data_IF_789160744899
#
_entry.id   IF_789160744899
#
_cell.length_a   1.000
_cell.length_b   1.000
_cell.length_c   1.000
_cell.angle_alpha   90.00
_cell.angle_beta   90.00
_cell.angle_gamma   90.00
#
_symmetry.space_group_name_H-M   'P 1'
#
loop_
_entity.id
_entity.type
_entity.pdbx_description
1 polymer ?
#
# COMPACT_ATOMS: atom_id res chain seq x y z
N UNK A 1 -15.17 7.10 -1.36
CA UNK A 1 -13.89 7.77 -1.15
C UNK A 1 -14.42 9.03 -2.79
N UNK A 2 -15.21 9.39 -3.35
CA UNK A 2 -15.30 10.45 -4.43
C UNK A 2 -15.63 11.61 -3.82
N UNK A 3 -16.45 12.15 -2.30
CA UNK A 3 -16.45 13.02 -1.63
C UNK A 3 -15.72 13.77 -1.14
N UNK A 4 -14.48 13.02 -0.58
CA UNK A 4 -13.34 13.52 0.13
C UNK A 4 -12.57 14.05 -0.88
N UNK A 5 -12.11 13.78 -2.31
CA UNK A 5 -11.31 14.08 -3.12
C UNK A 5 -11.99 15.36 -3.85
N UNK A 6 -13.08 15.29 -3.39
CA UNK A 6 -14.06 16.72 -4.33
C UNK A 6 -13.94 17.44 -3.45
N UNK A 7 -12.91 17.73 -2.14
CA UNK A 7 -12.94 18.47 -1.08
C UNK A 7 -12.35 19.51 -1.37
N UNK A 8 -12.42 20.96 -1.90
CA UNK A 8 -11.51 21.78 -1.95
C UNK A 8 -10.11 22.09 -1.53
N UNK A 9 -9.87 21.70 -0.03
CA UNK A 9 -8.92 21.77 0.48
C UNK A 9 -7.95 20.46 0.62
N UNK A 10 -8.48 19.32 -0.18
CA UNK A 10 -7.59 17.94 -0.31
C UNK A 10 -7.46 17.94 -1.87
N UNK A 11 -8.28 18.57 -2.51
CA UNK A 11 -7.74 18.98 -4.12
C UNK A 11 -6.32 19.84 -3.63
N UNK A 12 -6.52 21.15 -2.97
CA UNK A 12 -5.74 22.16 -2.82
C UNK A 12 -4.43 21.31 -2.33
N UNK A 13 -4.61 20.40 -1.25
CA UNK A 13 -3.52 19.84 -0.67
C UNK A 13 -2.81 18.80 -1.94
N UNK A 14 -3.66 17.97 -2.77
CA UNK A 14 -2.70 17.61 -3.47
C UNK A 14 -2.18 18.00 -4.34
N UNK A 15 -2.22 19.16 -4.83
CA UNK A 15 -1.89 20.01 -5.91
C UNK A 15 -0.61 20.71 -5.54
N UNK A 16 -0.75 21.30 -4.36
CA UNK A 16 0.59 21.74 -3.48
C UNK A 16 1.31 20.83 -3.10
N UNK A 17 1.47 18.88 -3.28
CA UNK A 17 2.33 18.24 -3.22
C UNK A 17 2.44 18.04 -4.77
N UNK A 18 2.44 18.64 -5.83
CA UNK A 18 2.89 18.76 -6.96
C UNK A 18 2.24 18.06 -7.70
N UNK A 19 1.12 17.15 -7.33
CA UNK A 19 0.46 16.05 -8.52
C UNK A 19 -0.19 17.16 -9.66
N UNK A 20 -0.22 16.43 -11.01
CA UNK A 20 -0.73 16.88 -12.12
C UNK A 20 -2.44 16.32 -11.90
N UNK A 21 -3.21 16.91 -12.75
CA UNK A 21 -5.05 16.49 -13.08
C UNK A 21 -5.26 14.98 -12.97
N UNK A 22 -4.42 14.51 -14.03
CA UNK A 22 -4.11 12.77 -14.75
C UNK A 22 -3.81 12.22 -13.64
N UNK A 23 -2.43 12.62 -12.38
CA UNK A 23 -2.55 12.00 -11.11
C UNK A 23 -3.24 11.86 -10.40
N UNK A 24 -4.14 12.59 -9.43
CA UNK A 24 -5.51 13.27 -9.35
C UNK A 24 -6.09 12.21 -9.47
N UNK A 25 -6.64 12.27 -10.40
CA UNK A 25 -7.58 11.37 -11.38
C UNK A 25 -7.02 9.80 -11.36
N UNK A 26 -5.95 9.65 -11.42
CA UNK A 26 -5.83 8.30 -11.39
C UNK A 26 -5.73 8.18 -10.14
N UNK A 27 -5.00 8.25 -8.87
CA UNK A 27 -5.14 8.18 -7.78
C UNK A 27 -6.36 8.31 -7.03
N UNK A 28 -7.54 9.09 -7.44
CA UNK A 28 -8.70 8.98 -6.99
C UNK A 28 -9.48 7.77 -7.40
N UNK A 29 -9.15 7.13 -8.73
CA UNK A 29 -10.10 6.13 -9.25
C UNK A 29 -9.60 4.41 -8.51
N UNK A 30 -7.91 4.88 -8.27
CA UNK A 30 -7.00 3.46 -7.90
C UNK A 30 -8.28 3.47 -6.16
N UNK A 31 -7.55 4.34 -5.37
CA UNK A 31 -8.07 4.21 -3.97
C UNK A 31 -9.55 3.93 -3.83
N UNK A 32 -10.65 4.71 -4.79
CA UNK A 32 -12.11 4.24 -4.82
C UNK A 32 -12.08 2.60 -5.06
N UNK A 33 -11.60 2.14 -6.17
CA UNK A 33 -11.61 0.81 -6.38
C UNK A 33 -11.10 -0.11 -5.18
N UNK A 34 -10.01 0.16 -4.76
CA UNK A 34 -9.38 -0.59 -3.61
C UNK A 34 -10.16 -0.37 -2.42
N UNK A 35 -11.04 0.53 -2.49
CA UNK A 35 -11.93 0.75 -1.30
C UNK A 35 -12.88 -0.34 -1.10
N UNK A 36 -13.85 -0.45 -2.91
CA UNK A 36 -14.49 -1.61 -2.77
C UNK A 36 -13.88 -2.67 -2.24
N UNK A 37 -12.71 -3.00 -3.06
CA UNK A 37 -12.06 -4.14 -3.04
C UNK A 37 -12.16 -4.45 -1.21
N UNK A 38 -11.63 -3.24 -0.30
CA UNK A 38 -11.64 -3.82 1.02
C UNK A 38 -12.86 -3.69 1.71
N UNK A 39 -13.79 -3.43 1.19
CA UNK A 39 -15.12 -3.14 1.79
C UNK A 39 -16.09 -4.75 1.83
N UNK A 40 -15.70 -4.85 0.43
CA UNK A 40 -16.04 -6.78 0.40
C UNK A 40 -15.24 -7.74 0.54
N UNK A 41 -13.53 -7.47 1.58
CA UNK A 41 -13.22 -8.35 2.33
C UNK A 41 -13.94 -9.50 3.19
N UNK A 42 -13.81 -10.63 3.32
CA UNK A 42 -13.89 -11.03 4.74
C UNK A 42 -13.01 -12.12 5.37
N UNK A 43 -12.86 -11.12 6.67
CA UNK A 43 -11.24 -12.07 7.54
C UNK A 43 -12.24 -13.11 7.96
N UNK A 44 -11.35 -13.89 9.02
CA UNK A 44 -12.27 -15.11 9.26
C UNK A 44 -12.81 -14.68 10.44
N UNK A 45 -12.98 -13.86 10.92
CA UNK A 45 -13.96 -13.48 12.31
C UNK A 45 -15.01 -12.67 11.35
N UNK A 46 -15.34 -12.54 10.13
CA UNK A 46 -16.41 -11.81 9.18
C UNK A 46 -14.96 -10.27 9.20
N UNK A 47 -16.78 -9.29 9.38
CA UNK A 47 -15.96 -8.08 8.28
C UNK A 47 -15.00 -7.40 9.89
N UNK A 48 -14.00 -6.73 9.82
CA UNK A 48 -13.29 -6.13 10.72
C UNK A 48 -13.73 -4.54 10.60
N UNK A 49 -13.66 -4.00 11.71
CA UNK A 49 -14.13 -2.83 12.36
C UNK A 49 -13.16 -1.93 11.35
N UNK A 50 -12.25 -1.72 10.90
CA UNK A 50 -11.17 -0.59 9.92
C UNK A 50 -12.15 -0.74 8.80
N UNK A 51 -13.17 -1.97 8.08
CA UNK A 51 -13.73 -1.50 6.84
C UNK A 51 -15.03 -0.66 7.21
N UNK A 52 -15.36 -0.30 8.38
CA UNK A 52 -16.36 1.00 9.30
C UNK A 52 -15.59 2.21 9.21
N UNK A 53 -14.47 2.62 8.85
CA UNK A 53 -14.12 3.99 8.94
C UNK A 53 -13.26 4.38 7.50
N UNK A 54 -14.17 4.44 6.68
CA UNK A 54 -13.61 4.92 5.83
C UNK A 54 -12.71 6.57 5.53
N UNK A 55 -12.68 7.33 7.00
CA UNK A 55 -12.03 8.44 6.99
C UNK A 55 -10.77 8.19 6.94
N UNK A 56 -10.37 7.14 8.27
CA UNK A 56 -9.19 6.22 8.35
C UNK A 56 -8.41 5.94 7.24
N UNK A 57 -9.13 4.75 6.46
CA UNK A 57 -8.85 4.45 5.32
C UNK A 57 -8.22 5.69 4.13
N UNK A 58 -9.05 6.66 3.91
CA UNK A 58 -8.72 7.58 2.73
C UNK A 58 -7.34 8.19 3.34
N UNK A 59 -7.49 8.49 4.42
CA UNK A 59 -5.92 9.29 5.11
C UNK A 59 -4.94 8.10 5.06
N UNK A 60 -4.99 7.01 5.21
CA UNK A 60 -3.60 6.38 5.44
C UNK A 60 -3.54 5.80 3.87
N UNK A 61 -4.36 5.68 2.95
CA UNK A 61 -4.05 5.45 1.89
C UNK A 61 -3.92 6.65 0.94
N UNK A 62 -4.27 7.59 1.09
CA UNK A 62 -3.76 8.65 0.28
C UNK A 62 -2.15 9.04 0.53
N UNK A 63 -1.99 8.96 1.95
CA UNK A 63 -0.81 9.10 2.69
C UNK A 63 0.00 8.32 2.39
N UNK A 64 0.31 7.16 2.10
CA UNK A 64 0.76 6.12 1.36
C UNK A 64 1.50 6.49 -0.13
N UNK A 65 0.20 6.59 -1.14
CA UNK A 65 0.73 7.20 -2.57
C UNK A 65 1.57 8.34 -2.73
N UNK A 66 0.73 9.51 -1.87
CA UNK A 66 2.00 10.59 -1.91
C UNK A 66 3.35 10.54 -1.37
N UNK A 67 3.51 9.61 -0.41
CA UNK A 67 4.91 9.40 0.19
C UNK A 67 5.59 8.78 -0.60
N UNK A 68 4.98 7.17 -1.54
CA UNK A 68 5.88 6.32 -2.67
C UNK A 68 5.89 7.37 -3.38
N UNK A 69 6.99 6.64 -4.67
CA UNK A 69 7.06 6.86 -6.34
C UNK A 69 6.12 7.75 -6.63
N UNK A 70 6.07 8.60 -6.98
CA UNK A 70 4.28 9.57 -7.63
C UNK A 70 4.14 8.74 -8.92
N UNK A 71 5.36 8.26 -9.66
CA UNK A 71 5.42 8.22 -11.21
C UNK A 71 4.57 6.53 -11.31
N UNK A 72 4.61 5.87 -10.18
CA UNK A 72 3.90 4.68 -9.84
C UNK A 72 2.69 4.52 -10.09
N UNK A 73 1.78 5.96 -9.22
CA UNK A 73 0.30 5.73 -9.03
C UNK A 73 -0.30 5.31 -10.65
N UNK A 74 0.01 5.47 -11.80
CA UNK A 74 -0.57 5.34 -12.59
C UNK A 74 -0.59 3.75 -13.06
N UNK A 75 0.84 3.16 -12.92
CA UNK A 75 1.04 1.78 -13.19
C UNK A 75 -0.14 1.10 -12.53
N UNK A 76 0.23 1.24 -10.82
CA UNK A 76 -0.89 0.70 -9.93
C UNK A 76 -1.80 0.79 -10.31
N UNK A 77 -2.65 2.15 -10.39
CA UNK A 77 -4.18 2.13 -11.18
C UNK A 77 -4.26 0.91 -12.23
N UNK A 78 -3.66 0.67 -13.24
CA UNK A 78 -3.70 -0.50 -14.49
C UNK A 78 -4.32 -1.42 -14.05
N UNK A 79 -2.66 -1.61 -13.16
CA UNK A 79 -3.05 -3.17 -12.97
C UNK A 79 -4.26 -3.08 -11.60
N UNK A 80 -4.49 -2.64 -10.66
CA UNK A 80 -5.29 -2.75 -10.03
C UNK A 80 -7.35 -2.78 -10.41
N UNK A 81 -7.27 -2.07 -11.73
CA UNK A 81 -8.35 -1.88 -12.73
C UNK A 81 -8.41 -3.01 -13.43
N UNK A 82 -6.95 -3.72 -13.84
CA UNK A 82 -6.80 -4.78 -15.14
C UNK A 82 -7.30 -5.82 -14.24
N UNK A 83 -7.06 -5.92 -13.09
CA UNK A 83 -7.26 -7.22 -11.44
C UNK A 83 -8.97 -6.95 -11.19
N UNK A 84 -9.22 -5.63 -10.82
CA UNK A 84 -10.85 -5.87 -10.93
C UNK A 84 -11.84 -6.34 -12.30
N UNK A 85 -11.42 -5.97 -13.33
CA UNK A 85 -11.96 -6.33 -14.65
C UNK A 85 -11.77 -7.81 -15.14
N UNK A 86 -11.01 -8.72 -14.32
CA UNK A 86 -11.02 -10.23 -14.35
C UNK A 86 -11.41 -10.85 -13.45
N UNK A 87 -12.34 -10.00 -12.85
CA UNK A 87 -12.95 -10.94 -11.66
C UNK A 87 -11.73 -10.75 -10.11
N UNK A 88 -11.15 -10.24 -10.51
CA UNK A 88 -10.05 -10.59 -8.78
C UNK A 88 -10.16 -9.10 -7.78
N UNK A 89 -9.55 -9.59 -6.65
CA UNK A 89 -9.67 -8.70 -5.64
C UNK A 89 -8.45 -8.56 -4.78
N UNK A 90 -7.39 -7.46 -5.44
CA UNK A 90 -6.29 -7.20 -4.76
C UNK A 90 -5.83 -7.32 -3.80
N UNK A 91 -6.63 -6.85 -3.16
CA UNK A 91 -6.87 -6.79 -1.39
C UNK A 91 -7.03 -7.94 -0.76
N UNK A 92 -8.06 -8.49 -1.72
CA UNK A 92 -8.25 -9.93 -1.04
C UNK A 92 -6.90 -10.98 -0.94
N UNK A 93 -6.19 -11.00 -2.03
CA UNK A 93 -4.95 -11.67 -2.90
C UNK A 93 -3.77 -11.51 -1.68
N UNK A 94 -3.83 -10.04 -1.27
CA UNK A 94 -2.68 -9.51 -0.34
C UNK A 94 -3.24 -10.33 1.44
N UNK A 95 -4.22 -10.23 1.36
CA UNK A 95 -4.47 -11.66 3.03
C UNK A 95 -4.18 -12.98 2.80
N UNK A 96 -4.56 -13.27 1.34
CA UNK A 96 -4.32 -14.45 1.39
C UNK A 96 -2.77 -14.88 1.35
N UNK A 97 -1.93 -14.27 0.36
CA UNK A 97 -0.68 -13.88 0.45
C UNK A 97 0.23 -13.62 2.19
N UNK A 98 -0.73 -13.06 2.89
CA UNK A 98 -0.50 -13.27 4.08
C UNK A 98 -0.26 -14.42 5.26
N UNK A 99 -1.44 -15.30 4.94
CA UNK A 99 -1.69 -16.49 5.12
C UNK A 99 -0.69 -17.28 5.02
N UNK A 100 -0.08 -16.96 3.94
CA UNK A 100 1.35 -18.27 3.62
C UNK A 100 2.25 -18.15 4.96
N UNK A 101 2.29 -17.35 5.47
CA UNK A 101 3.49 -16.92 6.75
C UNK A 101 2.79 -17.29 8.29
N UNK A 102 1.32 -16.72 8.33
CA UNK A 102 0.79 -16.58 9.13
C UNK A 102 -0.35 -17.94 9.77
N UNK A 103 -0.61 -18.73 8.71
CA UNK A 103 -1.34 -19.72 8.58
C UNK A 103 -1.56 -20.04 7.21
N UNK A 104 -0.52 -21.22 7.38
CA UNK A 104 0.15 -21.92 6.00
C UNK A 104 -0.75 -22.93 5.67
N UNK A 105 -1.28 -23.43 6.80
CA UNK A 105 -2.54 -24.50 6.48
C UNK A 105 -3.53 -24.22 5.95
N UNK A 106 -4.75 -23.20 6.53
CA UNK A 106 -5.49 -22.15 5.84
C UNK A 106 -5.30 -21.87 4.51
N UNK A 107 -3.76 -21.52 3.89
CA UNK A 107 -3.19 -20.57 2.63
C UNK A 107 -2.91 -22.22 1.58
N UNK A 108 -2.46 -23.30 2.32
CA UNK A 108 -2.48 -24.63 1.25
C UNK A 108 -4.19 -24.79 0.76
N UNK A 109 -5.12 -25.15 1.93
CA UNK A 109 -6.23 -25.65 1.45
C UNK A 109 -6.91 -24.40 1.01
N UNK A 110 -6.95 -23.18 0.98
CA UNK A 110 -8.17 -22.35 0.20
C UNK A 110 -7.74 -21.87 -0.86
N UNK A 111 -6.15 -21.74 -0.87
CA UNK A 111 -5.44 -20.71 -1.53
C UNK A 111 -4.55 -21.00 -2.50
N UNK A 112 -3.52 -22.21 -2.64
CA UNK A 112 -2.62 -22.35 -3.43
C UNK A 112 -2.37 -23.39 -4.68
N UNK A 113 -3.58 -23.05 -5.81
CA UNK A 113 -4.34 -23.46 -6.89
C UNK A 113 -4.91 -22.03 -7.09
N UNK A 114 -5.24 -21.06 -6.25
CA UNK A 114 -5.81 -19.57 -6.95
C UNK A 114 -4.96 -18.16 -6.85
N UNK A 115 -3.91 -18.66 -6.60
CA UNK A 115 -2.48 -17.34 -6.50
C UNK A 115 -1.60 -17.61 -7.30
N UNK A 116 -0.97 -17.27 -8.54
CA UNK A 116 -0.32 -17.25 -9.16
C UNK A 116 1.59 -17.12 -7.96
N UNK A 117 2.26 -17.92 -8.07
CA UNK A 117 3.44 -17.69 -7.34
C UNK A 117 4.16 -16.76 -8.27
N UNK A 118 4.74 -15.73 -7.73
CA UNK A 118 5.90 -14.55 -8.54
C UNK A 118 6.72 -15.38 -8.99
N UNK A 119 7.13 -15.09 -10.57
CA UNK A 119 8.23 -15.61 -11.39
C UNK A 119 9.29 -15.50 -10.54
N UNK A 120 10.64 -16.06 -11.12
CA UNK A 120 12.07 -15.77 -10.56
C UNK A 120 12.51 -14.51 -10.71
N UNK A 121 11.82 -13.60 -11.52
CA UNK A 121 12.52 -12.47 -12.24
C UNK A 121 11.52 -11.16 -11.14
N UNK A 122 10.30 -11.35 -11.15
CA UNK A 122 9.23 -10.64 -10.43
C UNK A 122 9.71 -11.11 -9.15
N UNK A 123 10.55 -12.12 -8.07
CA UNK A 123 10.89 -12.03 -7.21
C UNK A 123 12.14 -11.40 -6.73
N UNK A 124 12.94 -11.51 -7.74
CA UNK A 124 14.09 -10.65 -7.45
C UNK A 124 13.51 -9.17 -7.37
N UNK A 125 13.19 -8.48 -8.05
CA UNK A 125 12.61 -7.35 -7.96
C UNK A 125 11.65 -6.61 -6.72
N UNK A 126 10.92 -7.77 -6.29
CA UNK A 126 10.45 -7.76 -4.98
C UNK A 126 11.23 -7.59 -3.30
N UNK A 127 12.35 -9.07 -3.97
CA UNK A 127 13.36 -8.55 -2.76
C UNK A 127 14.46 -7.37 -3.00
N UNK A 128 14.15 -6.90 -3.72
CA UNK A 128 15.42 -5.76 -4.58
C UNK A 128 14.41 -4.54 -3.17
N UNK A 129 13.28 -4.16 -3.62
CA UNK A 129 11.95 -3.54 -3.08
C UNK A 129 12.16 -3.11 -1.08
N UNK A 130 11.57 -5.14 -1.29
CA UNK A 130 11.75 -5.13 0.45
C UNK A 130 13.25 -4.91 1.27
N UNK A 131 14.38 -5.05 0.21
CA UNK A 131 15.52 -4.42 0.86
C UNK A 131 15.92 -3.11 0.87
N UNK A 132 15.55 -2.45 0.20
CA UNK A 132 15.49 -1.07 -0.04
C UNK A 132 14.40 -0.10 1.22
N UNK A 133 13.42 -0.95 1.59
CA UNK A 133 12.43 -0.36 2.26
C UNK A 133 12.99 -1.10 3.63
N UNK A 134 13.40 -1.91 3.63
CA UNK A 134 14.01 -2.21 5.05
C UNK A 134 15.00 -1.21 5.81
N UNK A 135 16.07 -0.88 4.58
CA UNK A 135 16.96 0.22 5.32
C UNK A 135 16.32 1.83 5.73
N UNK A 136 15.18 1.68 5.23
CA UNK A 136 14.40 2.92 5.15
C UNK A 136 13.97 3.20 6.30
N UNK A 137 13.15 1.44 6.60
CA UNK A 137 12.95 1.95 8.25
C UNK A 137 13.31 1.29 9.25
N UNK A 138 14.85 1.21 9.34
CA UNK A 138 15.80 1.21 10.38
C UNK A 138 15.93 2.71 10.22
N UNK A 139 16.37 3.57 8.99
CA UNK A 139 16.30 5.33 9.31
C UNK A 139 15.12 5.60 10.17
N UNK A 140 14.05 5.53 9.47
CA UNK A 140 12.75 5.64 10.60
C UNK A 140 12.57 5.57 11.71
N UNK A 141 13.10 4.41 12.07
CA UNK A 141 12.83 3.66 13.22
C UNK A 141 14.06 4.97 14.04
N UNK A 142 15.17 5.18 13.92
CA UNK A 142 15.65 6.20 14.72
C UNK A 142 15.55 7.48 14.56
N UNK A 143 14.77 7.96 13.57
CA UNK A 143 14.44 9.45 13.33
C UNK A 143 13.13 9.70 14.55
N UNK A 144 11.97 8.22 14.62
CA UNK A 144 10.88 8.78 15.20
C UNK A 144 10.72 7.44 15.88
N UNK A 145 11.58 7.31 17.20
CA UNK A 145 11.71 5.97 18.38
C UNK A 145 10.58 5.99 19.11
N UNK A 146 9.90 7.14 19.39
CA UNK A 146 8.73 7.18 19.98
C UNK A 146 6.88 6.48 19.34
N UNK A 147 7.25 7.06 17.78
CA UNK A 147 6.37 6.33 16.90
C UNK A 147 6.31 4.79 16.34
N UNK A 148 7.68 4.48 16.84
CA UNK A 148 8.36 3.02 16.51
C UNK A 148 7.67 2.30 17.31
N UNK A 149 7.23 1.93 18.54
CA UNK A 149 7.10 1.73 19.24
C UNK A 149 5.21 1.40 19.15
N UNK A 150 5.04 2.19 18.28
CA UNK A 150 3.20 2.25 18.55
C UNK A 150 2.73 1.06 17.13
N UNK A 151 4.03 1.25 15.85
CA UNK A 151 3.90 0.37 15.24
C UNK A 151 4.34 -0.84 14.65
N UNK A 152 3.81 -1.80 13.84
CA UNK A 152 4.02 -2.72 13.36
C UNK A 152 5.54 -3.55 13.30
N UNK A 153 6.27 -4.20 14.09
CA UNK A 153 7.73 -4.34 13.88
C UNK A 153 7.95 -4.58 12.32
N UNK A 154 9.45 -4.65 12.41
CA UNK A 154 10.42 -4.79 11.20
C UNK A 154 10.24 -6.40 11.11
N UNK A 155 9.75 -7.12 12.01
CA UNK A 155 10.12 -8.72 11.92
C UNK A 155 9.00 -9.37 11.72
N UNK A 156 8.63 -10.01 10.24
CA UNK A 156 8.21 -11.02 9.80
C UNK A 156 8.13 -12.31 11.28
N UNK A 157 6.84 -12.77 12.07
CA UNK A 157 7.12 -13.97 12.68
C UNK A 157 5.75 -14.85 12.55
N UNK A 158 5.81 -16.22 12.76
CA UNK A 158 4.73 -16.52 12.96
C UNK A 158 3.35 -16.03 13.56
N UNK A 159 2.29 -16.07 12.85
CA UNK A 159 1.11 -15.49 13.32
C UNK A 159 1.55 -13.70 13.05
N UNK A 160 2.18 -13.19 12.99
CA UNK A 160 2.85 -11.51 12.84
C UNK A 160 3.57 -11.38 11.59
N UNK A 161 2.89 -10.37 10.70
CA UNK A 161 3.69 -9.76 9.14
C UNK A 161 4.12 -8.55 9.62
N UNK A 162 5.58 -8.34 9.29
CA UNK A 162 5.95 -6.94 9.51
C UNK A 162 5.05 -6.06 8.62
N UNK A 163 5.77 -4.53 8.67
CA UNK A 163 5.20 -3.63 8.20
C UNK A 163 5.26 -3.79 6.76
N UNK A 164 6.53 -4.31 6.38
CA UNK A 164 7.38 -4.16 4.98
C UNK A 164 6.87 -5.83 4.67
N UNK A 165 6.43 -7.12 5.63
CA UNK A 165 5.94 -7.80 4.61
C UNK A 165 4.30 -7.83 4.10
N UNK A 166 3.72 -7.15 5.27
CA UNK A 166 2.34 -6.40 4.97
C UNK A 166 2.08 -5.50 3.31
N UNK A 167 2.95 -4.84 3.51
CA UNK A 167 3.60 -3.79 1.93
C UNK A 167 4.07 -4.62 0.64
N UNK A 168 4.54 -6.04 0.98
CA UNK A 168 5.59 -7.09 -0.16
C UNK A 168 4.06 -8.32 -0.67
N UNK A 169 2.82 -8.51 0.35
CA UNK A 169 2.20 -9.34 0.35
C UNK A 169 1.15 -8.20 -0.45
N UNK A 170 1.02 -7.04 -0.44
CA UNK A 170 0.14 -6.00 -1.45
C UNK A 170 0.70 -5.91 -2.88
N UNK A 171 2.30 -5.47 -2.68
CA UNK A 171 2.13 -5.42 -4.44
C UNK A 171 2.80 -6.79 -5.31
N UNK A 172 2.50 -7.79 -4.55
CA UNK A 172 2.73 -9.05 -5.39
C UNK A 172 1.94 -9.52 -6.06
N UNK A 173 1.22 -8.81 -5.84
CA UNK A 173 -0.09 -9.13 -6.92
C UNK A 173 -0.02 -8.06 -8.26
N UNK A 174 0.86 -7.01 -8.54
CA UNK A 174 1.33 -5.64 -9.29
C UNK A 174 1.95 -6.69 -10.87
N UNK A 175 1.92 -5.97 -12.04
CA UNK A 175 2.64 -6.60 -13.32
C UNK A 175 4.31 -6.29 -12.88
N UNK A 176 5.20 -6.89 -13.58
CA UNK A 176 6.72 -7.43 -13.35
C UNK A 176 6.99 -5.58 -13.78
N UNK A 177 6.18 -5.29 -14.65
CA UNK A 177 6.60 -3.54 -15.09
C UNK A 177 6.40 -2.28 -14.09
N UNK A 178 5.19 -2.90 -13.71
CA UNK A 178 4.20 -2.00 -12.23
C UNK A 178 5.69 -1.86 -10.71
N UNK A 179 6.16 -3.11 -10.57
CA UNK A 179 7.04 -3.39 -9.66
C UNK A 179 8.61 -2.64 -9.56
N UNK A 180 8.72 -2.96 -11.21
CA UNK A 180 10.22 -2.48 -11.26
C UNK A 180 10.30 -0.71 -11.53
N UNK A 181 8.75 -0.03 -11.92
CA UNK A 181 8.61 1.16 -11.66
C UNK A 181 8.95 1.74 -10.13
N UNK A 182 8.05 0.49 -9.40
CA UNK A 182 8.11 1.14 -7.39
C UNK A 182 9.79 0.95 -7.69
N UNK A 183 10.72 -0.39 -7.97
CA UNK A 183 11.81 -0.70 -7.18
C UNK A 183 12.78 0.69 -7.27
N UNK A 184 12.78 1.33 -8.96
CA UNK A 184 13.59 2.27 -9.15
C UNK A 184 13.44 3.95 -9.11
N UNK A 185 11.64 3.55 -8.31
CA UNK A 185 11.42 5.00 -8.05
C UNK A 185 11.86 4.85 -6.60
N UNK A 186 11.78 3.88 -5.43
CA UNK A 186 12.04 3.53 -3.67
C UNK A 186 13.80 3.37 -4.30
N UNK A 187 14.36 3.18 -4.92
CA UNK A 187 15.72 3.61 -4.81
C UNK A 187 16.31 4.84 -5.22
N UNK A 188 15.79 5.63 -5.98
CA UNK A 188 15.77 7.17 -6.09
C UNK A 188 15.85 8.05 -5.10
N UNK A 189 14.53 7.52 -4.59
CA UNK A 189 13.56 8.30 -2.78
C UNK A 189 15.16 8.19 -2.06
N UNK A 190 15.45 6.58 -1.29
CA UNK A 190 16.82 6.39 -1.15
C UNK A 190 18.19 7.32 -1.16
N UNK A 191 18.33 7.09 -2.60
CA UNK A 191 19.76 7.73 -2.73
C UNK A 191 19.41 9.56 -2.64
N UNK A 192 18.41 9.69 -2.81
CA UNK A 192 18.30 11.29 -2.69
C UNK A 192 17.65 11.79 -1.09
N UNK A 193 17.81 10.89 -0.18
CA UNK A 193 17.28 10.94 1.01
C UNK A 193 16.20 11.14 1.51
N UNK A 194 15.22 10.97 0.53
CA UNK A 194 13.79 10.91 0.65
C UNK A 194 13.54 9.51 1.74
N UNK A 195 12.36 9.70 2.39
CA UNK A 195 11.58 8.55 3.13
C UNK A 195 10.29 8.28 3.09
N UNK A 196 10.10 7.47 2.06
CA UNK A 196 8.76 7.59 2.24
C UNK A 196 8.17 7.05 3.16
N UNK A 197 8.34 5.97 4.51
CA UNK A 197 7.58 5.75 5.24
C UNK A 197 7.75 6.61 6.28
N UNK A 198 8.75 7.54 6.43
CA UNK A 198 8.86 8.94 7.54
C UNK A 198 7.33 9.91 6.74
N UNK A 199 7.63 10.10 5.49
CA UNK A 199 6.75 11.04 4.67
C UNK A 199 5.11 10.44 5.01
N UNK A 200 4.64 9.21 5.10
CA UNK A 200 3.22 8.56 5.09
C UNK A 200 2.68 9.22 5.99
N UNK A 201 3.73 9.39 7.53
CA UNK A 201 3.06 9.86 8.71
C UNK A 201 3.05 11.11 8.72
N UNK A 202 4.04 12.03 8.17
CA UNK A 202 3.65 13.55 7.81
C UNK A 202 2.24 13.68 7.04
N UNK A 203 2.30 13.27 6.02
CA UNK A 203 0.84 13.22 4.62
C UNK A 203 -0.19 12.96 5.87
N UNK A 204 -0.54 11.51 6.48
CA UNK A 204 -1.94 11.14 7.25
C UNK A 204 -1.99 11.92 8.31
N UNK A 205 -1.13 12.37 8.82
CA UNK A 205 -1.69 13.84 10.08
C UNK A 205 -2.13 15.21 8.69
N UNK A 206 -1.48 15.65 7.89
CA UNK A 206 -1.96 16.62 7.01
C UNK A 206 -3.13 16.49 6.39
N UNK A 207 -3.36 15.42 6.05
CA UNK A 207 -5.25 14.59 5.43
C UNK A 207 -6.15 14.82 6.75
N UNK A 208 -5.52 14.25 7.56
CA UNK A 208 -6.31 14.49 8.84
C UNK A 208 -6.53 15.51 8.99
N UNK A 209 -5.77 16.70 9.02
CA UNK A 209 -6.11 18.20 9.15
C UNK A 209 -6.95 18.76 8.53
N UNK A 210 -6.74 18.32 7.15
CA UNK A 210 -8.02 19.10 6.01
C UNK A 210 -8.94 18.37 6.22
N UNK A 211 -9.42 17.09 6.29
CA UNK A 211 -10.77 16.78 6.64
C UNK A 211 -11.18 17.13 7.89
N UNK A 212 -10.95 17.62 8.83
CA UNK A 212 -11.55 18.17 10.18
C UNK A 212 -11.75 19.70 10.53
N UNK A 213 -11.14 20.36 9.29
CA UNK A 213 -11.31 21.83 9.08
C UNK A 213 -12.50 22.80 7.93
#
# INVERSE_FOLDING_TARGET
MSAFFNMPAVEKLLEDKGLAHAEISALRELVQLEWVHFDTVQGMSGRAACQDDAVGFFVHRVAQYLSFPRESIMAVRDDVVAADAAGRNVIREKYARMMEATDPAAFARDWSGRLEAPSPVKRCVLDEIEGTLRSMLDIAQCELPTTAQHVRGSITQPKLISSIGYYVCEIQSYSLSTLTCLRDGLQRQLSDHVNPILDTYVNAVLIQRVLEA
#
